data_IF_752357815972
#
_entry.id   IF_752357815972
#
_cell.length_a   1.000
_cell.length_b   1.000
_cell.length_c   1.000
_cell.angle_alpha   90.00
_cell.angle_beta   90.00
_cell.angle_gamma   90.00
#
_symmetry.space_group_name_H-M   'P 1'
#
loop_
_entity.id
_entity.type
_entity.pdbx_description
1 polymer ?
#
# COMPACT_ATOMS: atom_id res chain seq x y z
N UNK A 1 -16.93 -71.56 -30.86
CA UNK A 1 -17.70 -70.47 -29.82
C UNK A 1 -16.75 -70.13 -28.78
N UNK A 2 -15.71 -68.61 -29.47
CA UNK A 2 -15.05 -68.10 -28.86
C UNK A 2 -14.62 -67.03 -29.59
N UNK A 3 -15.54 -65.72 -29.87
CA UNK A 3 -15.38 -64.40 -30.63
C UNK A 3 -16.04 -63.38 -29.53
N UNK A 4 -16.58 -64.04 -28.72
CA UNK A 4 -17.01 -62.64 -28.11
C UNK A 4 -16.29 -62.07 -26.86
N UNK A 5 -15.55 -62.61 -25.82
CA UNK A 5 -14.83 -62.38 -25.28
C UNK A 5 -14.19 -61.28 -24.81
N UNK A 6 -13.49 -61.25 -26.71
CA UNK A 6 -12.20 -60.40 -26.44
C UNK A 6 -12.65 -58.97 -26.89
N UNK A 7 -13.79 -58.53 -27.67
CA UNK A 7 -14.27 -57.47 -27.63
C UNK A 7 -15.34 -56.45 -26.42
N UNK A 8 -15.59 -57.02 -25.55
CA UNK A 8 -15.85 -56.72 -24.39
C UNK A 8 -14.45 -56.21 -23.32
N UNK A 9 -13.35 -57.22 -23.38
CA UNK A 9 -12.31 -56.74 -22.48
C UNK A 9 -11.53 -55.80 -23.04
N UNK A 10 -11.62 -55.58 -24.53
CA UNK A 10 -11.09 -54.26 -25.22
C UNK A 10 -11.97 -53.11 -24.72
N UNK A 11 -13.25 -53.26 -24.68
CA UNK A 11 -14.05 -52.06 -24.25
C UNK A 11 -13.63 -51.35 -22.95
N UNK A 12 -13.73 -52.63 -21.78
CA UNK A 12 -13.26 -52.11 -20.63
C UNK A 12 -11.89 -51.58 -19.93
N UNK A 13 -11.24 -51.85 -21.25
CA UNK A 13 -9.60 -51.77 -20.97
C UNK A 13 -9.43 -50.03 -21.76
N UNK A 14 -10.36 -49.92 -22.75
CA UNK A 14 -10.55 -48.43 -23.10
C UNK A 14 -11.30 -47.42 -22.20
N UNK A 15 -12.09 -47.63 -21.59
CA UNK A 15 -12.59 -46.88 -20.01
C UNK A 15 -11.76 -46.77 -19.02
N UNK A 16 -11.26 -47.81 -18.96
CA UNK A 16 -9.94 -47.74 -18.18
C UNK A 16 -9.04 -46.44 -18.19
N UNK A 17 -8.74 -46.74 -19.41
CA UNK A 17 -7.37 -45.44 -19.56
C UNK A 17 -7.89 -44.24 -20.20
N UNK A 18 -9.28 -44.01 -20.35
CA UNK A 18 -10.02 -42.40 -20.67
C UNK A 18 -10.06 -42.15 -19.17
N UNK A 19 -10.41 -43.14 -18.55
CA UNK A 19 -10.73 -42.18 -16.76
C UNK A 19 -9.25 -42.21 -16.22
N UNK A 20 -8.47 -43.19 -16.26
CA UNK A 20 -6.91 -42.68 -15.60
C UNK A 20 -6.55 -41.39 -16.46
N UNK A 21 -6.64 -40.99 -17.82
CA UNK A 21 -6.33 -39.77 -18.21
C UNK A 21 -6.95 -38.38 -17.86
N UNK A 22 -8.64 -38.77 -17.66
CA UNK A 22 -9.63 -37.64 -16.95
C UNK A 22 -9.09 -37.06 -15.38
N UNK A 23 -8.54 -38.24 -14.58
CA UNK A 23 -7.74 -38.16 -13.62
C UNK A 23 -6.40 -37.71 -13.41
N UNK A 24 -5.94 -38.01 -14.31
CA UNK A 24 -4.04 -37.15 -14.98
C UNK A 24 -4.47 -35.89 -15.19
N UNK A 25 -5.16 -35.48 -15.97
CA UNK A 25 -6.33 -34.07 -16.49
C UNK A 25 -6.55 -33.16 -15.62
N UNK A 26 -7.66 -33.96 -13.91
CA UNK A 26 -8.18 -33.29 -13.38
C UNK A 26 -6.52 -33.06 -12.02
N UNK A 27 -6.08 -33.39 -12.13
CA UNK A 27 -5.09 -33.44 -11.15
C UNK A 27 -4.08 -32.35 -11.16
N UNK A 28 -3.98 -32.19 -12.76
CA UNK A 28 -2.66 -31.62 -13.49
C UNK A 28 -3.90 -29.85 -13.04
N UNK A 29 -4.91 -29.45 -13.34
CA UNK A 29 -5.30 -28.58 -13.41
C UNK A 29 -5.39 -28.08 -11.65
N UNK A 30 -5.26 -28.61 -10.73
CA UNK A 30 -5.23 -28.61 -9.33
C UNK A 30 -3.97 -28.08 -8.89
N UNK A 31 -2.77 -28.34 -9.83
CA UNK A 31 -1.41 -28.34 -9.12
C UNK A 31 -1.14 -26.49 -9.70
N UNK A 32 -1.67 -25.82 -10.67
CA UNK A 32 -1.91 -24.78 -10.78
C UNK A 32 -2.41 -23.46 -9.64
N UNK A 33 -2.70 -23.75 -8.86
CA UNK A 33 -2.95 -23.26 -7.77
C UNK A 33 -2.19 -22.72 -6.58
N UNK A 34 -0.65 -22.71 -7.19
CA UNK A 34 0.32 -21.99 -6.37
C UNK A 34 0.29 -20.36 -6.14
N UNK A 35 -1.15 -19.84 -5.65
CA UNK A 35 -1.27 -18.82 -5.18
C UNK A 35 0.03 -18.29 -4.81
N UNK A 36 0.65 -17.31 -5.42
CA UNK A 36 1.43 -16.39 -5.21
C UNK A 36 1.09 -15.75 -4.18
N UNK A 37 0.92 -16.01 -2.64
CA UNK A 37 0.89 -15.52 -1.81
C UNK A 37 2.32 -14.47 -2.11
N UNK A 38 2.35 -13.21 -2.24
CA UNK A 38 3.18 -12.02 -1.69
C UNK A 38 3.03 -11.96 -0.23
N UNK A 39 3.60 -12.25 0.61
CA UNK A 39 3.77 -11.91 1.76
C UNK A 39 2.74 -10.04 1.94
N UNK A 40 1.74 -9.88 2.04
CA UNK A 40 1.28 -8.92 2.65
C UNK A 40 2.14 -8.36 3.90
N UNK A 41 3.32 -7.75 3.56
CA UNK A 41 3.40 -6.68 4.76
C UNK A 41 2.65 -6.81 6.00
N UNK A 42 2.74 -7.04 7.12
CA UNK A 42 1.83 -6.88 8.38
C UNK A 42 1.54 -4.86 8.30
N UNK A 43 0.47 -4.54 8.60
CA UNK A 43 0.14 -3.06 8.52
C UNK A 43 -0.49 -2.42 9.97
N UNK A 44 -0.13 -3.22 11.23
CA UNK A 44 -0.20 -3.04 12.16
C UNK A 44 1.35 -2.44 12.91
N UNK A 45 2.59 -2.71 11.80
CA UNK A 45 3.69 -2.28 12.39
C UNK A 45 3.93 -0.51 11.84
N UNK A 46 2.78 -0.24 11.17
CA UNK A 46 3.28 1.60 10.85
C UNK A 46 2.15 1.94 11.58
N UNK A 47 1.53 1.60 12.84
CA UNK A 47 0.93 2.62 13.02
C UNK A 47 1.86 3.30 14.70
N UNK A 48 2.95 2.91 15.06
CA UNK A 48 4.24 3.66 15.74
C UNK A 48 5.68 3.38 15.34
N UNK A 49 5.68 4.24 15.31
CA UNK A 49 7.36 4.23 15.12
C UNK A 49 7.90 5.36 14.64
N UNK A 50 8.93 5.69 13.94
CA UNK A 50 9.83 6.73 12.75
C UNK A 50 9.53 6.30 11.43
N UNK A 51 8.97 7.46 10.43
CA UNK A 51 9.38 6.59 9.47
C UNK A 51 9.59 8.27 8.33
N UNK A 52 9.82 8.23 7.06
CA UNK A 52 10.65 8.66 6.17
C UNK A 52 9.49 8.79 5.52
N UNK A 53 9.37 10.33 4.96
CA UNK A 53 9.00 10.25 3.09
C UNK A 53 9.48 11.00 2.49
N UNK A 54 9.99 10.72 0.86
CA UNK A 54 10.96 11.34 0.44
C UNK A 54 10.54 13.09 0.25
N UNK A 55 11.70 13.68 -0.25
CA UNK A 55 11.64 14.60 -0.40
C UNK A 55 10.89 14.86 -1.87
N UNK A 56 9.80 15.91 -2.04
CA UNK A 56 9.03 16.04 -2.78
C UNK A 56 8.63 17.95 -3.37
N UNK A 57 8.20 18.56 -4.25
CA UNK A 57 8.08 20.00 -4.73
C UNK A 57 7.90 20.51 -3.67
N UNK A 58 8.83 21.57 -3.07
CA UNK A 58 8.49 22.84 -2.57
C UNK A 58 8.73 22.13 -0.78
N UNK A 59 9.15 21.06 -0.55
CA UNK A 59 9.29 20.35 0.72
C UNK A 59 10.56 19.51 1.01
N UNK A 60 11.08 19.55 2.09
CA UNK A 60 12.43 18.44 2.25
C UNK A 60 11.81 17.47 2.65
N UNK A 61 12.85 16.37 2.40
CA UNK A 61 12.82 14.86 3.25
C UNK A 61 11.98 15.18 4.68
N UNK A 62 10.75 14.43 4.71
CA UNK A 62 9.83 14.81 6.18
C UNK A 62 10.18 13.51 6.76
N UNK A 63 10.42 13.80 8.09
CA UNK A 63 10.72 12.91 9.20
C UNK A 63 8.99 12.98 9.56
N UNK A 64 8.40 11.57 10.19
CA UNK A 64 7.06 11.22 10.62
C UNK A 64 7.91 10.29 12.05
N UNK A 65 7.04 11.16 13.26
CA UNK A 65 6.90 10.41 14.11
C UNK A 65 5.91 9.78 14.75
N UNK A 66 5.38 8.67 15.03
CA UNK A 66 4.14 7.90 15.33
C UNK A 66 3.93 7.63 16.42
N UNK A 67 3.29 8.12 17.72
CA UNK A 67 3.20 7.99 18.93
C UNK A 67 1.72 7.77 19.26
N UNK A 68 1.03 6.69 19.41
CA UNK A 68 -0.27 6.40 20.23
C UNK A 68 -1.35 7.18 18.99
N UNK A 69 -2.31 8.47 19.42
CA UNK A 69 -2.74 8.81 18.51
C UNK A 69 -2.33 10.51 17.69
N UNK A 70 -0.72 9.94 17.89
CA UNK A 70 -0.36 11.18 17.46
C UNK A 70 0.38 10.89 16.36
N UNK A 71 0.66 12.17 15.14
CA UNK A 71 1.50 12.21 14.17
C UNK A 71 2.42 13.24 14.37
N UNK A 72 3.46 13.47 14.19
CA UNK A 72 4.55 14.77 14.35
C UNK A 72 5.19 14.44 13.15
N UNK A 73 5.08 15.48 12.45
CA UNK A 73 5.79 15.77 11.05
C UNK A 73 6.58 16.71 10.98
N UNK A 74 8.57 16.16 10.67
CA UNK A 74 9.10 17.43 10.62
C UNK A 74 10.11 17.45 9.09
N UNK A 75 9.71 18.91 8.64
CA UNK A 75 10.58 18.86 7.16
C UNK A 75 10.92 20.35 6.97
N UNK A 76 11.17 21.05 6.19
CA UNK A 76 11.80 22.19 5.66
C UNK A 76 11.15 22.29 4.61
N UNK A 77 9.93 23.46 4.60
CA UNK A 77 9.73 23.84 3.44
C UNK A 77 10.21 24.62 2.26
N UNK A 78 10.15 24.46 1.78
CA UNK A 78 11.08 25.09 0.22
C UNK A 78 9.88 26.28 -0.44
N UNK A 79 10.70 27.35 -0.49
CA UNK A 79 10.04 28.71 -0.87
C UNK A 79 10.89 29.73 -1.47
N UNK A 80 10.50 29.75 -2.91
CA UNK A 80 11.50 30.18 -4.07
C UNK A 80 10.96 31.81 -3.96
N UNK A 81 12.12 32.44 -3.44
CA UNK A 81 12.11 34.10 -3.47
C UNK A 81 12.56 34.39 -4.89
N UNK A 82 11.45 35.40 -5.69
CA UNK A 82 12.12 36.28 -6.89
C UNK A 82 11.87 37.63 -6.02
N UNK A 83 12.88 38.34 -5.90
CA UNK A 83 12.35 39.50 -5.99
C UNK A 83 14.09 39.87 -7.51
N UNK A 84 13.11 41.16 -8.05
CA UNK A 84 14.46 41.86 -9.43
C UNK A 84 15.43 42.04 -9.49
N UNK A 85 16.33 41.73 -8.17
CA UNK A 85 18.13 41.44 -8.18
C UNK A 85 18.23 39.97 -7.49
N UNK A 86 17.44 39.36 -7.35
CA UNK A 86 18.09 37.70 -6.92
C UNK A 86 16.79 36.72 -6.67
N UNK A 87 17.41 35.76 -7.29
CA UNK A 87 16.59 34.51 -7.38
C UNK A 87 17.05 33.39 -6.73
N UNK A 88 16.19 32.97 -5.57
CA UNK A 88 16.92 32.10 -4.26
C UNK A 88 15.67 30.85 -3.87
N UNK A 89 16.02 29.98 -3.04
CA UNK A 89 15.28 29.22 -2.36
C UNK A 89 15.21 29.47 -0.52
N UNK A 90 14.74 29.62 -0.10
CA UNK A 90 14.26 29.70 1.49
C UNK A 90 14.02 28.42 2.01
N UNK A 91 14.91 27.91 2.96
CA UNK A 91 14.27 26.82 3.66
C UNK A 91 13.64 27.26 4.85
N UNK A 92 12.35 26.96 5.19
CA UNK A 92 11.89 27.28 6.74
C UNK A 92 11.34 25.90 7.65
N UNK A 93 11.86 25.38 8.34
CA UNK A 93 11.72 24.22 9.12
C UNK A 93 10.51 24.34 9.91
N UNK A 94 9.71 23.39 9.48
CA UNK A 94 8.43 23.09 10.20
C UNK A 94 8.20 21.81 11.07
N UNK A 95 7.31 21.87 11.95
CA UNK A 95 6.92 20.59 12.71
C UNK A 95 5.51 20.95 12.66
N UNK A 96 5.16 20.12 12.77
CA UNK A 96 3.34 20.46 12.68
C UNK A 96 3.37 18.68 13.24
N UNK A 97 1.92 18.99 14.33
CA UNK A 97 1.52 17.98 15.21
C UNK A 97 -0.14 17.43 14.63
N UNK A 98 -0.53 16.35 14.59
CA UNK A 98 -1.58 15.82 13.80
C UNK A 98 -2.21 14.18 14.91
N UNK A 99 -3.16 14.82 14.87
CA UNK A 99 -3.89 13.75 15.43
C UNK A 99 -4.53 12.72 14.39
N UNK A 100 -4.06 11.55 14.52
CA UNK A 100 -4.16 10.09 13.69
C UNK A 100 -5.30 9.09 14.18
N UNK A 101 -6.13 9.16 13.28
CA UNK A 101 -7.31 8.06 13.96
C UNK A 101 -7.35 7.03 12.76
N UNK A 102 -7.01 5.67 13.31
CA UNK A 102 -7.43 4.44 12.40
C UNK A 102 -8.58 4.03 12.03
N UNK A 103 -8.92 3.93 10.63
CA UNK A 103 -10.60 3.38 10.75
C UNK A 103 -9.93 1.80 10.59
N UNK A 104 -9.27 1.25 10.02
CA UNK A 104 -8.73 -0.12 9.78
C UNK A 104 -7.30 -0.16 9.08
N UNK A 105 -7.20 -1.01 8.55
CA UNK A 105 -5.52 -1.39 8.71
C UNK A 105 -4.75 -0.53 7.06
N UNK A 106 -5.60 -0.70 6.27
CA UNK A 106 -4.98 0.56 5.17
C UNK A 106 -5.80 1.92 4.75
N UNK A 107 -6.71 2.33 6.21
CA UNK A 107 -7.12 3.61 5.93
C UNK A 107 -7.22 4.40 7.25
N UNK A 108 -6.44 5.70 7.63
CA UNK A 108 -6.67 6.70 8.40
C UNK A 108 -7.01 8.36 8.01
N UNK A 109 -7.07 8.83 8.94
CA UNK A 109 -7.24 9.88 8.97
C UNK A 109 -5.93 11.03 9.58
N UNK A 110 -5.97 12.15 9.25
CA UNK A 110 -5.39 13.05 10.04
C UNK A 110 -6.02 14.51 10.04
N UNK A 111 -5.97 14.92 11.40
CA UNK A 111 -6.35 16.24 11.51
C UNK A 111 -5.08 17.46 12.25
N UNK A 112 -5.14 18.17 11.97
CA UNK A 112 -3.74 19.44 12.29
C UNK A 112 -4.44 19.45 14.05
N UNK A 113 -3.43 19.43 14.95
CA UNK A 113 -3.67 19.75 16.38
C UNK A 113 -3.36 21.22 16.72
N UNK A 114 -3.10 22.43 15.49
CA UNK A 114 -2.79 23.30 15.84
C UNK A 114 -3.08 24.16 14.30
N UNK A 115 -4.62 24.00 14.10
CA UNK A 115 -4.56 24.37 12.32
C UNK A 115 -4.36 26.08 12.39
N UNK A 116 -3.18 26.41 11.35
CA UNK A 116 -2.97 28.14 11.13
C UNK A 116 -3.95 28.76 9.98
N UNK A 117 -4.73 28.04 9.07
CA UNK A 117 -4.80 28.49 8.12
C UNK A 117 -6.03 27.47 7.47
N UNK A 118 -7.21 27.75 7.09
CA UNK A 118 -8.31 27.52 6.54
C UNK A 118 -8.47 25.98 6.55
N UNK A 119 -7.55 25.83 5.43
CA UNK A 119 -7.44 24.49 5.10
C UNK A 119 -6.68 23.49 5.97
N UNK A 120 -6.23 24.00 6.74
CA UNK A 120 -5.59 22.99 7.86
C UNK A 120 -6.79 22.18 8.93
N UNK A 121 -7.95 22.95 8.49
CA UNK A 121 -9.16 22.67 9.55
C UNK A 121 -9.66 21.29 8.91
N UNK A 122 -9.48 21.32 7.68
CA UNK A 122 -10.11 19.95 6.73
C UNK A 122 -9.20 18.77 7.68
N UNK A 123 -9.73 17.71 7.71
CA UNK A 123 -9.17 16.17 8.02
C UNK A 123 -8.38 16.00 6.50
N UNK A 124 -7.24 15.18 6.42
CA UNK A 124 -6.50 14.43 5.34
C UNK A 124 -6.75 12.91 5.70
N UNK A 125 -7.50 12.58 4.43
CA UNK A 125 -7.85 11.23 4.44
C UNK A 125 -6.76 10.64 3.62
N UNK A 126 -6.30 9.41 4.41
CA UNK A 126 -5.05 8.59 3.58
C UNK A 126 -5.95 6.95 3.67
N UNK A 127 -5.33 6.55 2.37
CA UNK A 127 -5.00 5.36 1.99
C UNK A 127 -4.17 4.36 1.25
N UNK A 128 -3.56 3.66 2.41
CA UNK A 128 -2.61 2.31 1.77
C UNK A 128 -2.97 2.01 0.81
N UNK A 129 -2.23 1.46 -0.17
CA UNK A 129 -2.69 1.13 -1.52
C UNK A 129 -1.92 0.35 -1.46
N UNK A 130 -0.75 -0.38 -1.15
CA UNK A 130 0.30 -1.45 -1.34
C UNK A 130 1.43 -1.11 0.24
N UNK A 131 2.00 -2.16 0.84
CA UNK A 131 2.52 -2.50 2.03
C UNK A 131 3.76 -3.61 1.30
N UNK A 132 4.90 -3.17 1.67
CA UNK A 132 6.44 -4.08 2.10
C UNK A 132 6.71 -4.39 2.94
N UNK A 133 7.77 -4.84 2.82
CA UNK A 133 8.46 -4.96 4.34
C UNK A 133 8.79 -4.03 5.04
N UNK A 134 9.12 -2.56 4.47
CA UNK A 134 9.68 -1.60 4.80
C UNK A 134 9.45 -0.64 4.81
N UNK A 135 8.19 -0.53 3.89
CA UNK A 135 7.45 0.49 3.41
C UNK A 135 5.94 0.38 3.07
N UNK A 136 4.85 2.00 3.19
CA UNK A 136 3.42 1.88 2.28
C UNK A 136 3.44 2.80 1.82
N UNK A 137 3.10 2.59 0.27
CA UNK A 137 2.40 3.39 -0.54
C UNK A 137 0.90 3.57 -0.44
N UNK A 138 0.97 5.12 -0.40
CA UNK A 138 -0.16 5.98 0.03
C UNK A 138 -0.91 6.55 -0.88
N UNK A 139 -2.60 6.95 -1.17
CA UNK A 139 -2.96 8.19 -1.83
C UNK A 139 -3.57 8.76 -0.76
N UNK A 140 -3.44 9.95 -0.71
CA UNK A 140 -4.33 10.82 0.34
C UNK A 140 -5.09 12.16 -0.29
N UNK A 141 -6.15 12.79 0.23
CA UNK A 141 -6.49 14.43 -0.27
C UNK A 141 -7.21 14.74 0.99
N UNK A 142 -7.24 16.47 1.11
CA UNK A 142 -7.66 17.20 1.88
C UNK A 142 -9.20 17.17 1.76
N UNK A 143 -9.70 16.99 2.64
CA UNK A 143 -11.35 17.42 3.11
C UNK A 143 -12.02 16.74 1.66
N UNK A 144 -13.08 17.27 1.13
CA UNK A 144 -13.41 17.00 -0.08
C UNK A 144 -12.88 17.21 -1.27
N UNK A 145 -11.91 18.01 -1.07
CA UNK A 145 -11.02 18.08 -2.36
C UNK A 145 -10.64 16.86 -3.47
N UNK A 146 -10.56 17.46 -5.01
CA UNK A 146 -10.53 16.04 -6.10
C UNK A 146 -9.05 15.76 -6.21
N UNK A 147 -8.65 16.34 -5.99
CA UNK A 147 -6.84 16.61 -5.64
C UNK A 147 -6.47 15.29 -4.78
N UNK A 148 -5.41 14.52 -5.35
CA UNK A 148 -5.37 13.08 -4.62
C UNK A 148 -3.33 13.76 -5.04
N UNK A 149 -2.95 13.43 -3.33
CA UNK A 149 -1.49 13.28 -3.41
C UNK A 149 -0.94 11.77 -3.15
N UNK A 150 0.17 11.08 -3.69
CA UNK A 150 0.53 10.01 -3.85
C UNK A 150 1.84 9.92 -2.83
N UNK A 151 2.34 9.25 -2.19
CA UNK A 151 3.80 8.88 -1.99
C UNK A 151 4.11 7.64 -1.60
N UNK A 152 5.13 7.29 -1.08
CA UNK A 152 5.46 6.49 -0.22
C UNK A 152 6.21 6.63 1.39
N UNK A 153 5.32 5.78 2.06
CA UNK A 153 6.00 5.98 3.51
C UNK A 153 7.11 4.78 4.10
N UNK A 154 8.44 5.20 4.27
CA UNK A 154 9.53 4.15 4.83
C UNK A 154 9.39 3.84 6.16
N UNK A 155 9.74 3.56 6.60
CA UNK A 155 9.94 2.65 8.03
C UNK A 155 11.30 2.70 8.28
N UNK A 156 11.89 3.88 9.31
CA UNK A 156 13.18 3.73 9.70
C UNK A 156 13.24 3.14 10.75
N UNK A 157 12.33 3.05 12.47
CA UNK A 157 12.50 2.55 13.52
C UNK A 157 11.20 1.86 13.66
#
# INVERSE_FOLDING_TARGET
>A
MKKTDKKEDLKLNLNRRNRLCLIFIFCFMFLNFTSCSSKKGDPERFRKGIFEVPAGKGYSKTIITRIDSLQIEEYDKIISISNDSMSGEKKIKRIDTLYIKWKNNFFYSLKMKSPKKQLDKDAIYVQITKITNDSYDFSAKIGFNKFLTEGTVYKVK
#
